data_IF_443059004927
#
_entry.id   IF_443059004927
#
_cell.length_a   1.000
_cell.length_b   1.000
_cell.length_c   1.000
_cell.angle_alpha   90.00
_cell.angle_beta   90.00
_cell.angle_gamma   90.00
#
_symmetry.space_group_name_H-M   'P 1'
#
loop_
_entity.id
_entity.type
_entity.pdbx_description
1 polymer ?
#
# COMPACT_ATOMS: atom_id res chain seq x y z
N UNK A 1 14.96 7.28 28.23
CA UNK A 1 14.35 8.16 27.11
C UNK A 1 15.24 9.14 27.07
N UNK A 2 16.12 9.73 25.91
CA UNK A 2 16.52 10.57 25.77
C UNK A 2 16.17 11.85 25.06
N UNK A 3 16.04 12.52 25.78
CA UNK A 3 14.61 14.17 26.04
C UNK A 3 15.22 14.85 24.60
N UNK A 4 16.23 14.74 23.51
CA UNK A 4 16.12 15.15 22.01
C UNK A 4 15.52 14.46 21.62
N UNK A 5 14.39 13.71 21.44
CA UNK A 5 13.84 12.68 20.94
C UNK A 5 13.10 13.97 19.78
N UNK A 6 12.49 15.16 20.39
CA UNK A 6 11.32 15.91 19.96
C UNK A 6 12.27 17.14 19.46
N UNK A 7 13.82 17.44 19.25
CA UNK A 7 14.16 18.24 19.07
C UNK A 7 14.92 17.98 17.39
N UNK A 8 14.75 17.06 16.38
CA UNK A 8 15.18 16.46 15.38
C UNK A 8 14.46 17.67 13.93
N UNK A 9 15.16 18.37 13.42
CA UNK A 9 14.51 19.14 12.13
C UNK A 9 13.80 18.33 11.48
N UNK A 10 14.33 17.19 11.39
CA UNK A 10 13.66 15.90 10.11
C UNK A 10 12.45 15.46 10.88
N UNK A 11 11.55 15.32 10.83
CA UNK A 11 10.48 15.14 11.08
C UNK A 11 10.55 13.33 11.04
N UNK A 12 9.30 12.91 12.56
CA UNK A 12 9.98 11.16 12.28
C UNK A 12 11.26 10.61 12.02
N UNK A 13 12.54 11.10 12.59
CA UNK A 13 13.62 10.53 12.47
C UNK A 13 13.75 9.92 13.88
N UNK A 14 14.14 8.66 14.05
CA UNK A 14 14.57 7.86 15.40
C UNK A 14 15.79 8.39 15.36
N UNK A 15 16.18 9.04 16.65
CA UNK A 15 18.05 8.99 16.47
C UNK A 15 18.68 7.60 17.12
N UNK A 16 17.88 6.55 17.67
CA UNK A 16 18.21 5.33 18.10
C UNK A 16 18.68 4.55 16.67
N UNK A 17 19.45 3.45 16.73
CA UNK A 17 19.88 2.87 15.50
C UNK A 17 19.64 1.19 16.61
N UNK A 18 19.18 0.38 16.20
CA UNK A 18 18.90 -1.22 16.76
C UNK A 18 19.79 -1.86 16.56
N UNK A 19 20.62 -2.83 17.52
CA UNK A 19 21.94 -3.40 17.31
C UNK A 19 22.16 -4.81 15.72
N UNK A 20 20.91 -5.09 15.30
CA UNK A 20 20.80 -5.79 13.97
C UNK A 20 20.67 -4.56 13.01
N UNK A 21 20.12 -3.80 12.60
CA UNK A 21 20.64 -2.45 12.18
C UNK A 21 22.57 -2.35 11.49
N UNK A 22 22.91 -1.74 12.70
CA UNK A 22 24.68 -2.03 13.01
C UNK A 22 25.11 -2.91 11.94
N UNK A 23 24.56 -4.02 12.44
CA UNK A 23 25.26 -5.15 12.19
C UNK A 23 24.95 -5.83 10.73
N UNK A 24 23.55 -4.97 9.97
CA UNK A 24 23.46 -4.93 8.53
C UNK A 24 24.00 -4.30 7.73
N UNK A 25 24.46 -2.83 8.41
CA UNK A 25 24.65 -2.13 7.56
C UNK A 25 26.24 -2.00 7.26
N UNK A 26 27.09 -3.02 8.35
CA UNK A 26 28.30 -3.96 7.92
C UNK A 26 28.51 -4.39 7.04
N UNK A 27 27.33 -5.02 6.91
CA UNK A 27 26.90 -6.23 5.67
C UNK A 27 26.87 -5.29 4.20
N UNK A 28 25.93 -4.33 4.26
CA UNK A 28 25.54 -3.75 2.65
C UNK A 28 25.48 -2.36 3.00
N UNK A 29 25.60 -1.49 3.72
CA UNK A 29 25.92 -0.23 3.41
C UNK A 29 26.82 0.11 2.51
N UNK A 30 26.72 1.27 1.79
CA UNK A 30 27.77 1.56 0.76
C UNK A 30 27.74 0.36 -0.51
N UNK A 31 27.49 -0.85 -0.68
CA UNK A 31 27.80 -1.85 -1.41
C UNK A 31 26.70 -1.75 -2.77
N UNK A 32 26.77 -1.65 -4.02
CA UNK A 32 25.42 -2.19 -4.96
C UNK A 32 24.65 -3.19 -4.42
N UNK A 33 23.14 -3.26 -4.35
CA UNK A 33 22.81 -4.29 -3.86
C UNK A 33 22.70 -5.12 -4.89
N UNK A 34 22.58 -6.75 -4.16
CA UNK A 34 22.28 -7.87 -5.15
C UNK A 34 20.76 -8.47 -5.14
N UNK A 35 19.96 -7.92 -5.93
CA UNK A 35 19.17 -8.54 -5.72
C UNK A 35 18.44 -9.72 -5.73
N UNK A 36 17.47 -10.62 -4.49
CA UNK A 36 16.80 -11.63 -4.16
C UNK A 36 15.88 -11.83 -4.31
N UNK A 37 15.09 -12.87 -4.46
CA UNK A 37 13.70 -13.05 -4.76
C UNK A 37 13.89 -13.29 -6.57
N UNK A 38 12.71 -14.03 -6.91
CA UNK A 38 12.42 -14.49 -8.45
C UNK A 38 11.81 -13.27 -8.78
N UNK A 39 12.07 -12.72 -10.42
CA UNK A 39 11.04 -11.49 -10.74
C UNK A 39 9.56 -11.91 -11.17
N UNK A 40 9.02 -11.76 -10.23
CA UNK A 40 7.47 -12.90 -10.66
C UNK A 40 6.38 -11.33 -10.19
N UNK A 41 5.93 -11.33 -11.13
CA UNK A 41 4.89 -9.58 -11.23
C UNK A 41 3.81 -10.67 -10.59
N UNK A 42 3.42 -10.00 -9.00
CA UNK A 42 2.02 -10.99 -8.72
C UNK A 42 0.53 -9.91 -8.34
N UNK A 43 0.73 -8.42 -8.90
CA UNK A 43 -0.44 -7.77 -8.15
C UNK A 43 0.19 -6.60 -9.56
N UNK A 44 -0.92 -6.09 -9.62
CA UNK A 44 -0.97 -4.69 -10.03
C UNK A 44 -0.99 -3.41 -9.20
N UNK A 45 0.12 -2.58 -9.13
CA UNK A 45 0.05 -1.17 -8.05
C UNK A 45 -0.37 0.16 -8.45
N UNK A 46 -1.70 0.27 -7.86
CA UNK A 46 -2.42 1.78 -8.46
C UNK A 46 -2.05 2.93 -7.37
N UNK A 47 -1.72 3.46 -7.08
CA UNK A 47 -1.26 4.36 -6.19
C UNK A 47 -2.27 5.52 -5.40
N UNK A 48 -3.27 5.59 -6.12
CA UNK A 48 -4.46 6.07 -5.45
C UNK A 48 -4.46 7.70 -4.34
N UNK A 49 -3.55 8.36 -5.41
CA UNK A 49 -2.95 9.66 -4.88
C UNK A 49 -1.85 9.49 -3.89
N UNK A 50 -1.13 8.48 -3.84
CA UNK A 50 0.63 8.09 -3.54
C UNK A 50 0.95 8.38 -4.62
N UNK A 51 2.88 9.08 -4.62
CA UNK A 51 3.42 9.28 -5.55
C UNK A 51 4.67 8.00 -4.99
N UNK A 52 4.13 7.22 -4.48
CA UNK A 52 4.94 5.80 -4.04
C UNK A 52 4.22 4.54 -4.27
N UNK A 53 5.71 3.69 -4.69
CA UNK A 53 5.24 2.07 -4.21
C UNK A 53 5.22 2.06 -2.82
N UNK A 54 4.42 1.78 -1.97
CA UNK A 54 4.40 1.75 -0.73
C UNK A 54 4.30 0.55 0.09
N UNK A 55 4.93 -0.40 0.71
CA UNK A 55 5.46 -1.75 1.35
C UNK A 55 5.37 -1.63 2.44
N UNK A 56 5.10 -0.36 3.66
CA UNK A 56 5.17 -0.28 4.66
C UNK A 56 4.55 -0.71 5.85
N UNK A 57 5.21 -0.96 7.08
CA UNK A 57 4.54 -1.49 7.72
C UNK A 57 5.03 -2.11 9.08
N UNK A 58 4.69 -2.77 10.06
CA UNK A 58 5.65 -3.59 11.15
C UNK A 58 6.16 -5.07 11.00
N UNK A 59 7.28 -5.01 11.65
CA UNK A 59 7.46 -6.35 11.73
C UNK A 59 8.21 -6.57 13.10
N UNK A 60 7.67 -7.56 13.54
CA UNK A 60 8.13 -8.38 15.29
C UNK A 60 9.56 -8.88 14.84
N UNK A 61 9.77 -9.52 13.80
CA UNK A 61 11.36 -9.97 13.85
C UNK A 61 11.88 -9.56 12.55
N UNK A 62 13.54 -8.88 13.08
CA UNK A 62 14.21 -8.44 11.82
C UNK A 62 14.13 -9.36 11.09
N UNK A 63 14.11 -8.65 9.82
CA UNK A 63 13.82 -9.37 8.49
C UNK A 63 14.28 -8.48 7.65
N UNK A 64 14.82 -8.88 6.59
CA UNK A 64 15.61 -8.61 5.20
C UNK A 64 14.37 -8.45 4.40
N UNK A 65 13.97 -7.73 3.54
CA UNK A 65 12.92 -7.72 2.92
C UNK A 65 13.00 -7.26 1.41
N UNK A 66 12.88 -7.89 0.00
CA UNK A 66 12.74 -6.93 -1.27
C UNK A 66 11.71 -7.18 -1.84
N UNK A 67 11.28 -6.16 -3.01
CA UNK A 67 10.59 -6.16 -3.92
C UNK A 67 10.72 -5.67 -5.29
N UNK A 68 10.41 -6.54 -6.15
CA UNK A 68 9.98 -6.29 -7.65
C UNK A 68 9.18 -5.08 -8.55
N UNK A 69 9.50 -4.13 -8.87
CA UNK A 69 8.16 -3.43 -9.28
C UNK A 69 8.80 -3.43 -10.99
N UNK A 70 7.49 -2.87 -12.09
CA UNK A 70 8.04 -2.91 -13.45
C UNK A 70 6.97 -2.11 -14.23
N UNK A 71 7.62 -1.25 -14.64
CA UNK A 71 6.40 -0.38 -15.80
C UNK A 71 6.99 0.18 -16.94
N UNK A 72 6.25 0.46 -17.88
CA UNK A 72 7.45 1.07 -19.32
C UNK A 72 7.08 2.54 -19.34
N UNK A 73 8.19 3.33 -20.23
CA UNK A 73 8.03 4.54 -20.62
C UNK A 73 7.85 3.71 -22.29
N UNK A 74 6.57 4.68 -22.81
CA UNK A 74 6.38 5.01 -24.41
C UNK A 74 6.86 6.18 -24.62
N UNK A 75 8.04 6.53 -25.09
CA UNK A 75 8.83 8.20 -26.13
C UNK A 75 8.20 8.24 -28.07
N UNK A 76 7.75 8.87 -27.90
CA UNK A 76 7.62 8.94 -29.50
C UNK A 76 8.95 9.11 -30.34
N UNK A 77 9.79 10.08 -29.52
CA UNK A 77 11.08 9.90 -30.27
C UNK A 77 12.09 9.59 -29.56
N UNK A 78 13.57 9.15 -29.85
CA UNK A 78 15.23 8.62 -28.88
C UNK A 78 14.91 9.96 -28.31
N UNK A 79 15.59 9.79 -26.44
CA UNK A 79 16.14 11.11 -26.64
C UNK A 79 16.32 10.83 -24.90
N UNK A 80 16.81 11.96 -24.45
CA UNK A 80 16.44 11.62 -22.69
C UNK A 80 15.97 12.15 -21.82
N UNK A 81 15.91 11.74 -20.84
CA UNK A 81 15.56 11.51 -19.60
C UNK A 81 16.00 11.41 -18.09
N UNK A 82 15.83 12.48 -16.92
CA UNK A 82 16.27 12.63 -16.14
C UNK A 82 15.23 11.70 -14.53
N UNK A 83 15.72 11.29 -14.13
CA UNK A 83 15.24 10.55 -13.16
C UNK A 83 15.50 10.81 -11.99
N UNK A 84 14.53 10.53 -10.72
CA UNK A 84 14.89 10.90 -9.28
C UNK A 84 14.30 9.34 -8.83
N UNK A 85 14.90 8.34 -7.94
CA UNK A 85 15.20 7.43 -7.51
C UNK A 85 15.29 7.56 -6.08
N UNK A 86 14.08 7.46 -5.05
CA UNK A 86 14.13 7.57 -3.53
C UNK A 86 13.45 6.63 -2.99
N UNK A 87 14.43 6.25 -1.98
CA UNK A 87 14.22 5.13 -0.85
C UNK A 87 14.73 5.49 0.46
N UNK A 88 14.13 4.52 1.10
CA UNK A 88 15.21 4.31 2.94
C UNK A 88 16.41 3.33 2.62
N UNK A 89 16.28 2.38 1.71
CA UNK A 89 16.55 1.37 1.75
C UNK A 89 18.18 1.13 1.26
N UNK A 90 17.82 -0.14 0.37
CA UNK A 90 18.87 -0.45 -0.90
C UNK A 90 17.54 -0.22 -1.90
N UNK A 91 18.11 0.08 -3.61
CA UNK A 91 17.91 -0.23 -4.41
C UNK A 91 18.54 -0.45 -5.88
N UNK A 92 17.46 -0.70 -7.01
CA UNK A 92 18.41 -0.56 -8.54
C UNK A 92 17.60 0.05 -9.54
N UNK A 93 17.83 0.35 -10.30
CA UNK A 93 16.80 1.16 -11.53
C UNK A 93 17.83 0.47 -12.27
N UNK A 94 16.93 -0.10 -13.46
CA UNK A 94 17.30 -0.56 -14.35
C UNK A 94 16.35 0.11 -15.31
N UNK A 95 16.93 0.44 -16.69
CA UNK A 95 16.37 0.86 -18.01
C UNK A 95 16.89 -0.09 -19.45
N UNK A 96 15.90 -0.62 -19.91
CA UNK A 96 15.82 -1.40 -20.78
C UNK A 96 16.64 -2.92 -20.41
N UNK A 97 17.09 -3.16 -19.53
CA UNK A 97 18.13 -4.28 -18.64
C UNK A 97 19.28 -4.13 -18.03
N UNK A 98 19.50 -2.42 -18.30
CA UNK A 98 20.82 -1.79 -18.34
C UNK A 98 20.62 -0.98 -16.35
N UNK A 99 21.73 -1.63 -15.51
CA UNK A 99 21.35 -0.92 -13.99
C UNK A 99 22.05 0.49 -14.41
N UNK A 100 20.70 1.42 -14.62
CA UNK A 100 21.45 2.72 -14.36
C UNK A 100 21.45 4.04 -13.16
N UNK A 101 21.12 3.34 -12.23
CA UNK A 101 20.92 3.83 -10.51
C UNK A 101 21.14 2.71 -9.69
N UNK A 102 21.33 3.01 -8.57
CA UNK A 102 21.60 2.59 -7.46
C UNK A 102 21.65 2.68 -5.94
N UNK A 103 20.88 2.88 -5.27
CA UNK A 103 21.23 2.97 -3.64
C UNK A 103 21.53 1.75 -2.71
N UNK A 104 22.30 2.45 -1.81
CA UNK A 104 22.56 1.34 -0.45
C UNK A 104 22.86 2.43 0.85
N UNK A 105 21.47 3.02 1.38
CA UNK A 105 21.91 4.15 2.71
C UNK A 105 21.17 3.47 3.54
N UNK A 106 20.06 2.57 3.16
CA UNK A 106 20.13 1.61 4.66
C UNK A 106 19.82 2.25 6.10
N UNK A 107 19.34 3.86 6.04
CA UNK A 107 18.93 4.49 6.67
C UNK A 107 17.32 4.25 7.15
N UNK A 108 17.19 3.66 8.49
CA UNK A 108 16.03 3.49 9.26
C UNK A 108 15.05 4.82 8.90
N UNK A 109 13.87 4.46 8.24
CA UNK A 109 12.66 5.42 7.90
C UNK A 109 13.40 7.04 7.27
N UNK A 110 14.68 6.93 6.83
CA UNK A 110 15.40 8.49 6.12
C UNK A 110 15.21 8.23 4.92
N UNK A 111 14.88 8.45 3.86
CA UNK A 111 14.84 8.69 2.63
C UNK A 111 16.04 9.08 2.14
N UNK A 112 16.73 8.67 0.82
CA UNK A 112 17.79 9.24 0.26
C UNK A 112 17.09 9.45 -1.59
N UNK A 113 17.72 10.58 -2.11
CA UNK A 113 17.35 10.36 -3.95
C UNK A 113 18.74 10.23 -4.62
N UNK A 114 18.75 10.03 -5.43
CA UNK A 114 19.37 9.67 -6.82
C UNK A 114 18.77 10.37 -8.04
N UNK A 115 19.82 11.07 -8.83
CA UNK A 115 19.05 11.31 -9.84
C UNK A 115 20.34 10.85 -10.88
N UNK A 116 19.79 10.32 -12.51
CA UNK A 116 19.89 9.63 -12.99
C UNK A 116 19.18 10.11 -14.75
N UNK A 117 20.10 10.94 -15.79
CA UNK A 117 20.28 10.85 -16.83
C UNK A 117 20.13 9.80 -17.89
N UNK A 118 19.16 9.20 -18.37
CA UNK A 118 19.02 7.63 -19.23
C UNK A 118 18.45 8.27 -20.58
N UNK A 119 19.46 7.56 -22.07
CA UNK A 119 19.07 7.43 -23.04
C UNK A 119 17.63 6.74 -23.13
N UNK A 120 16.15 7.25 -23.72
CA UNK A 120 15.68 6.13 -24.04
C UNK A 120 15.51 6.07 -25.74
N UNK A 121 14.98 4.80 -26.41
CA UNK A 121 14.82 4.43 -27.56
C UNK A 121 12.73 5.17 -27.85
N UNK A 122 12.80 5.33 -28.93
CA UNK A 122 11.19 5.48 -29.47
C UNK A 122 10.96 4.07 -29.57
N UNK A 123 9.14 4.51 -28.42
CA UNK A 123 8.62 2.98 -28.43
C UNK A 123 8.78 2.93 -27.17
N UNK A 124 8.41 1.72 -26.54
CA UNK A 124 8.40 1.09 -25.09
C UNK A 124 9.61 0.76 -24.69
N UNK A 125 9.94 1.65 -23.81
CA UNK A 125 11.52 1.47 -22.70
C UNK A 125 10.85 0.66 -21.46
N UNK A 126 11.48 -0.50 -21.27
CA UNK A 126 11.21 -1.13 -19.83
C UNK A 126 12.06 -0.49 -18.40
N UNK A 127 11.14 0.20 -17.41
CA UNK A 127 11.93 0.30 -16.31
C UNK A 127 11.30 -0.53 -15.37
N UNK A 128 12.17 -1.24 -14.66
CA UNK A 128 12.04 -2.26 -13.51
C UNK A 128 12.93 -2.03 -11.94
N UNK A 129 12.39 -2.04 -11.07
CA UNK A 129 13.09 -1.68 -9.56
C UNK A 129 12.66 -2.57 -9.08
N UNK A 130 14.43 -2.74 -8.29
CA UNK A 130 14.57 -3.76 -7.43
C UNK A 130 14.52 -2.85 -5.99
N UNK A 131 14.45 -3.39 -5.17
CA UNK A 131 14.49 -2.34 -3.83
C UNK A 131 13.89 -3.26 -2.64
N UNK A 132 15.28 -3.40 -1.90
CA UNK A 132 15.10 -3.87 0.06
C UNK A 132 15.34 -2.83 1.14
N UNK A 133 15.15 -3.50 1.86
CA UNK A 133 15.68 -3.07 2.90
C UNK A 133 15.94 -3.98 4.42
N UNK A 134 16.29 -3.81 5.98
CA UNK A 134 15.77 -4.66 7.04
C UNK A 134 14.51 -4.17 7.56
N UNK A 135 13.60 -5.00 7.45
CA UNK A 135 12.32 -4.70 8.09
C UNK A 135 12.65 -5.13 9.88
N UNK A 136 12.78 -3.76 10.31
CA UNK A 136 12.73 -3.73 11.95
C UNK A 136 11.85 -3.14 12.63
N UNK A 137 10.73 -3.39 13.29
CA UNK A 137 9.52 -2.52 14.02
C UNK A 137 8.79 -2.01 12.70
N UNK A 138 8.13 -0.74 12.55
CA UNK A 138 7.81 0.21 11.79
C UNK A 138 8.90 0.55 10.77
N UNK A 139 9.20 -0.14 9.53
CA UNK A 139 9.62 0.96 8.65
C UNK A 139 9.14 1.36 7.10
N UNK A 140 9.40 2.10 6.53
CA UNK A 140 9.28 3.29 5.85
C UNK A 140 9.52 2.49 4.19
N UNK A 141 8.88 1.01 3.93
CA UNK A 141 9.29 0.07 3.21
C UNK A 141 8.93 0.54 1.50
N UNK A 142 9.45 1.66 0.96
CA UNK A 142 8.68 2.35 -0.32
C UNK A 142 9.73 2.43 -1.45
N UNK A 143 9.58 2.80 -2.58
CA UNK A 143 10.60 3.24 -3.53
C UNK A 143 9.57 4.72 -4.04
N UNK A 144 10.09 5.35 -4.46
CA UNK A 144 9.59 6.67 -5.89
C UNK A 144 10.60 6.85 -7.02
N UNK A 145 9.76 6.85 -7.88
CA UNK A 145 10.54 7.57 -9.38
C UNK A 145 10.08 8.65 -10.08
N UNK A 146 10.66 9.64 -9.65
CA UNK A 146 10.26 10.50 -10.50
C UNK A 146 10.63 11.10 -11.44
N UNK A 147 9.73 11.61 -13.00
CA UNK A 147 10.06 11.93 -14.09
C UNK A 147 10.74 13.59 -13.87
N UNK A 148 12.03 13.72 -13.69
CA UNK A 148 12.84 15.19 -13.39
C UNK A 148 12.71 16.22 -14.68
N UNK A 149 13.06 15.66 -15.36
CA UNK A 149 13.08 16.70 -17.11
C UNK A 149 13.01 15.21 -17.92
N UNK A 150 13.26 16.05 -19.04
CA UNK A 150 13.77 15.09 -20.65
C UNK A 150 12.38 15.39 -21.88
N UNK A 151 12.38 14.64 -22.40
CA UNK A 151 11.69 14.41 -23.83
C UNK A 151 9.83 13.72 -23.55
N UNK A 152 9.21 14.25 -23.74
CA UNK A 152 7.96 13.83 -23.43
C UNK A 152 8.09 11.85 -23.59
N UNK A 153 6.96 11.75 -22.55
CA UNK A 153 6.96 10.20 -22.33
C UNK A 153 5.49 9.98 -21.57
N UNK A 154 4.84 8.54 -22.24
CA UNK A 154 3.45 8.00 -21.68
C UNK A 154 4.14 6.65 -20.61
N UNK A 155 3.83 7.04 -19.47
CA UNK A 155 3.57 5.64 -18.45
C UNK A 155 2.92 4.08 -18.61
N UNK A 156 3.20 3.37 -19.32
CA UNK A 156 2.38 1.90 -20.20
C UNK A 156 2.95 0.96 -19.10
N UNK A 157 1.56 0.15 -18.85
CA UNK A 157 1.49 -1.16 -18.45
C UNK A 157 0.32 -2.20 -19.73
N UNK A 158 0.74 -3.32 -19.57
CA UNK A 158 0.54 -4.21 -20.14
C UNK A 158 -0.51 -4.93 -19.49
N UNK A 159 -1.75 -4.95 -20.00
CA UNK A 159 -2.73 -4.83 -19.55
C UNK A 159 -3.94 -6.11 -20.17
N UNK A 160 -4.23 -7.57 -19.58
CA UNK A 160 -5.19 -8.30 -20.19
C UNK A 160 -6.61 -8.26 -20.57
N UNK A 161 -6.89 -6.96 -20.15
CA UNK A 161 -8.28 -6.39 -19.87
C UNK A 161 -7.94 -4.72 -21.21
N UNK A 162 -8.98 -4.62 -21.82
CA UNK A 162 -9.05 -3.33 -22.29
C UNK A 162 -9.13 -2.15 -21.81
N UNK A 163 -7.83 -1.09 -22.13
CA UNK A 163 -7.40 0.33 -21.33
C UNK A 163 -9.03 0.68 -20.46
N UNK A 164 -10.14 0.87 -21.37
CA UNK A 164 -11.36 1.37 -21.04
C UNK A 164 -12.02 0.40 -19.28
N UNK A 165 -11.82 -0.16 -19.68
CA UNK A 165 -11.56 -1.50 -18.21
C UNK A 165 -11.15 -1.22 -17.24
N UNK A 166 -9.78 -0.80 -17.09
CA UNK A 166 -8.69 -0.37 -16.31
C UNK A 166 -9.01 1.11 -15.61
N UNK A 167 -9.20 2.01 -16.68
CA UNK A 167 -9.43 3.11 -15.96
C UNK A 167 -10.91 3.45 -15.56
N UNK A 168 -11.45 2.54 -15.51
CA UNK A 168 -13.12 2.77 -15.14
C UNK A 168 -12.74 2.17 -13.44
N UNK A 169 -12.52 1.03 -13.05
CA UNK A 169 -11.61 0.44 -12.09
C UNK A 169 -11.12 1.20 -11.41
N UNK A 170 -10.29 2.05 -11.88
CA UNK A 170 -9.19 2.95 -11.43
C UNK A 170 -10.00 4.25 -10.75
N UNK A 171 -11.16 4.60 -11.69
CA UNK A 171 -11.92 5.41 -11.28
C UNK A 171 -12.56 5.57 -10.49
N UNK A 172 -13.53 4.22 -10.03
CA UNK A 172 -13.98 3.77 -8.91
C UNK A 172 -13.40 3.68 -7.94
N UNK A 173 -12.23 2.90 -7.78
CA UNK A 173 -11.57 2.52 -6.62
C UNK A 173 -10.90 4.13 -5.82
N UNK A 174 -10.35 5.29 -6.98
CA UNK A 174 -10.03 6.09 -6.69
C UNK A 174 -11.21 7.36 -5.69
N UNK A 175 -12.38 7.17 -6.25
CA UNK A 175 -13.50 7.37 -5.33
C UNK A 175 -14.76 6.84 -4.33
N UNK A 176 -14.08 5.72 -3.75
CA UNK A 176 -15.29 5.08 -3.42
C UNK A 176 -14.29 5.31 -1.65
N UNK A 177 -16.09 5.26 -1.14
CA UNK A 177 -16.25 5.63 0.11
C UNK A 177 -16.73 5.38 0.67
N UNK A 178 -17.20 4.75 2.34
CA UNK A 178 -17.95 4.49 2.81
C UNK A 178 -19.59 5.51 3.19
N UNK A 179 -20.75 5.20 3.31
CA UNK A 179 -21.45 6.54 3.74
C UNK A 179 -21.26 7.15 4.32
N UNK A 180 -21.02 6.21 5.86
CA UNK A 180 -20.29 6.90 7.10
C UNK A 180 -18.82 7.02 7.40
N UNK A 181 -18.77 7.96 7.93
CA UNK A 181 -17.50 8.09 8.58
C UNK A 181 -16.97 6.83 9.93
N UNK A 182 -18.05 6.12 10.85
CA UNK A 182 -18.43 4.83 11.54
C UNK A 182 -19.47 4.51 11.42
N UNK A 183 -19.44 3.08 11.99
CA UNK A 183 -20.77 2.30 11.61
C UNK A 183 -20.98 1.49 13.22
N UNK A 184 -22.46 2.16 13.85
CA UNK A 184 -22.72 1.60 14.75
C UNK A 184 -23.47 0.76 14.47
N UNK A 185 -24.64 0.27 13.67
CA UNK A 185 -25.62 -0.50 13.61
C UNK A 185 -25.85 -0.20 11.85
N UNK A 186 -26.46 -1.87 11.31
CA UNK A 186 -26.86 -1.67 9.92
C UNK A 186 -25.86 -1.88 8.88
N UNK A 187 -26.05 -1.57 7.84
CA UNK A 187 -25.41 -2.08 6.62
C UNK A 187 -24.29 -1.58 6.17
N UNK A 188 -23.14 -1.86 5.88
CA UNK A 188 -22.02 -1.19 5.17
C UNK A 188 -21.85 -1.35 3.64
N UNK A 189 -22.41 -0.33 3.60
CA UNK A 189 -21.80 -0.09 1.73
C UNK A 189 -20.80 0.50 1.47
N UNK A 190 -19.90 0.55 0.00
CA UNK A 190 -19.43 0.97 -0.50
C UNK A 190 -20.24 1.50 -1.15
N UNK A 191 -20.01 3.38 -1.54
CA UNK A 191 -20.17 4.29 -2.42
C UNK A 191 -19.10 4.34 -3.29
N UNK A 192 -19.31 4.34 -4.93
CA UNK A 192 -18.61 4.42 -6.03
C UNK A 192 -19.05 5.59 -6.63
N UNK A 193 -17.95 6.95 -7.06
CA UNK A 193 -18.30 8.04 -7.33
C UNK A 193 -19.26 7.70 -8.68
N UNK A 194 -19.54 7.19 -9.60
CA UNK A 194 -19.83 7.14 -10.68
C UNK A 194 -20.75 5.35 -11.15
N UNK A 195 -21.77 5.61 -11.63
CA UNK A 195 -21.75 4.33 -12.06
C UNK A 195 -21.07 3.20 -13.04
N UNK A 196 -21.41 1.89 -12.32
CA UNK A 196 -20.30 0.97 -12.86
C UNK A 196 -21.23 0.77 -14.43
N UNK A 197 -20.17 0.81 -15.70
CA UNK A 197 -20.82 0.39 -16.98
C UNK A 197 -20.83 -0.77 -17.37
N UNK A 198 -20.03 -1.71 -16.79
CA UNK A 198 -20.68 -3.37 -16.92
C UNK A 198 -20.29 -3.68 -15.45
N UNK A 199 -20.33 -5.20 -15.56
CA UNK A 199 -20.66 -5.84 -14.28
C UNK A 199 -19.04 -6.14 -13.75
N UNK A 200 -18.86 -5.53 -12.22
CA UNK A 200 -17.28 -6.08 -11.55
C UNK A 200 -17.95 -7.03 -10.33
N UNK A 201 -16.90 -8.00 -9.85
CA UNK A 201 -16.99 -8.81 -8.99
C UNK A 201 -16.24 -7.43 -8.08
N UNK A 202 -17.04 -7.96 -6.62
CA UNK A 202 -16.03 -7.08 -5.64
C UNK A 202 -15.72 -8.06 -4.41
N UNK A 203 -14.79 -8.49 -4.23
CA UNK A 203 -14.29 -9.24 -3.33
C UNK A 203 -13.60 -8.26 -2.04
N UNK A 204 -13.94 -8.50 -0.82
CA UNK A 204 -13.81 -7.38 0.27
C UNK A 204 -13.22 -7.94 1.29
N UNK A 205 -11.95 -7.70 1.73
CA UNK A 205 -11.26 -8.89 2.63
C UNK A 205 -11.27 -7.54 3.74
N UNK A 206 -11.60 -8.27 5.38
CA UNK A 206 -11.93 -7.04 6.17
C UNK A 206 -10.89 -7.50 7.19
N UNK A 207 -9.88 -6.89 7.80
CA UNK A 207 -8.95 -6.79 8.75
C UNK A 207 -9.05 -5.88 9.94
N UNK A 208 -8.57 -6.82 10.65
CA UNK A 208 -7.81 -5.56 12.17
C UNK A 208 -6.59 -5.00 11.74
N UNK A 209 -6.53 -4.26 12.97
CA UNK A 209 -5.01 -3.44 12.66
C UNK A 209 -4.08 -4.48 12.87
N UNK A 210 -2.57 -3.92 13.14
CA UNK A 210 -1.47 -5.30 13.35
C UNK A 210 -1.76 -5.94 14.83
N UNK A 211 -2.33 -5.42 15.68
CA UNK A 211 -2.55 -6.02 17.00
C UNK A 211 -3.78 -6.77 16.91
N UNK A 212 -4.42 -6.84 16.45
CA UNK A 212 -5.49 -7.35 16.48
C UNK A 212 -5.52 -9.63 16.02
N UNK A 213 -6.19 -9.90 16.94
CA UNK A 213 -6.38 -11.39 17.09
C UNK A 213 -7.23 -12.17 15.74
N UNK A 214 -7.97 -11.06 15.36
CA UNK A 214 -9.23 -11.74 14.69
C UNK A 214 -8.82 -12.44 13.73
N UNK A 215 -9.65 -13.21 13.16
CA UNK A 215 -9.35 -13.83 11.38
C UNK A 215 -9.84 -13.12 10.45
N UNK A 216 -9.43 -12.72 9.75
CA UNK A 216 -10.26 -11.69 8.45
C UNK A 216 -11.12 -12.59 7.78
N UNK A 217 -12.48 -11.60 7.51
CA UNK A 217 -13.39 -11.97 7.21
C UNK A 217 -13.47 -11.82 5.83
N UNK A 218 -14.20 -12.32 4.73
CA UNK A 218 -14.37 -11.70 3.68
C UNK A 218 -15.51 -12.13 2.80
N UNK A 219 -16.10 -11.33 2.25
CA UNK A 219 -17.66 -10.73 1.96
C UNK A 219 -17.21 -10.85 -0.28
N UNK A 220 -18.07 -11.62 -0.83
CA UNK A 220 -17.96 -11.55 -2.44
C UNK A 220 -19.45 -10.77 -2.58
N UNK A 221 -19.54 -9.72 -3.39
CA UNK A 221 -20.87 -9.07 -4.10
C UNK A 221 -20.48 -8.69 -5.60
N UNK A 222 -21.50 -8.05 -6.35
CA UNK A 222 -21.29 -7.88 -7.59
C UNK A 222 -22.08 -6.64 -7.63
N UNK A 223 -21.23 -5.67 -8.19
CA UNK A 223 -21.51 -4.15 -8.93
C UNK A 223 -22.31 -3.76 -10.27
N UNK A 224 -23.18 -4.33 -10.47
CA UNK A 224 -23.67 -4.01 -11.77
C UNK A 224 -24.01 -2.79 -12.68
N UNK A 225 -24.00 -2.63 -13.57
CA UNK A 225 -24.21 -2.11 -14.26
C UNK A 225 -25.47 -0.92 -14.08
N UNK A 226 -25.09 0.41 -14.10
CA UNK A 226 -25.88 1.48 -13.64
C UNK A 226 -25.75 1.33 -11.60
N UNK A 227 -24.98 0.71 -11.24
CA UNK A 227 -25.18 0.84 -9.49
C UNK A 227 -24.26 1.40 -9.41
N UNK A 228 -24.00 2.36 -8.31
CA UNK A 228 -23.08 3.01 -7.50
C UNK A 228 -22.95 2.73 -6.34
N UNK A 229 -23.79 1.35 -5.54
CA UNK A 229 -23.81 1.41 -4.43
C UNK A 229 -23.83 0.02 -3.90
N UNK A 230 -22.90 -0.82 -3.68
CA UNK A 230 -22.96 -1.98 -3.48
C UNK A 230 -22.80 -2.81 -1.80
N UNK A 231 -23.62 -3.14 -1.44
CA UNK A 231 -23.83 -3.59 -0.01
C UNK A 231 -22.70 -5.30 0.47
N UNK A 232 -21.80 -5.00 1.45
CA UNK A 232 -20.25 -5.39 2.01
C UNK A 232 -21.02 -6.58 3.06
N UNK A 233 -21.39 -5.78 3.76
CA UNK A 233 -21.86 -6.34 5.27
C UNK A 233 -22.47 -6.01 6.06
N UNK A 234 -23.38 -6.49 6.84
CA UNK A 234 -24.17 -5.79 8.19
C UNK A 234 -22.85 -5.60 9.27
N UNK A 235 -23.09 -4.69 10.13
CA UNK A 235 -22.35 -4.60 11.32
C UNK A 235 -22.25 -5.39 12.64
N UNK A 236 -23.16 -6.18 12.46
CA UNK A 236 -23.32 -7.20 13.60
C UNK A 236 -22.60 -8.53 12.67
N UNK A 237 -21.91 -8.64 11.46
CA UNK A 237 -21.25 -9.57 11.38
C UNK A 237 -19.71 -9.40 11.54
N UNK A 238 -19.50 -8.46 11.77
CA UNK A 238 -17.83 -7.62 11.68
C UNK A 238 -17.47 -7.22 13.25
N UNK A 239 -16.89 -7.86 14.04
CA UNK A 239 -16.20 -7.04 15.38
C UNK A 239 -16.15 -5.65 15.31
N UNK A 240 -16.69 -5.28 16.96
CA UNK A 240 -16.28 -3.74 16.85
C UNK A 240 -14.69 -3.41 16.95
N UNK A 241 -13.89 -2.85 16.12
CA UNK A 241 -12.59 -1.72 16.19
C UNK A 241 -12.71 -0.78 15.08
N UNK A 242 -11.40 -0.27 14.53
CA UNK A 242 -10.98 0.37 13.65
C UNK A 242 -10.65 -1.16 12.36
N UNK A 243 -11.37 -1.20 11.18
CA UNK A 243 -11.38 -2.21 10.09
C UNK A 243 -10.65 -1.64 9.12
N UNK A 244 -9.69 -2.41 8.60
CA UNK A 244 -9.03 -1.84 6.93
C UNK A 244 -9.53 -2.96 6.45
N UNK A 245 -10.92 -2.63 5.09
CA UNK A 245 -11.23 -2.89 3.97
C UNK A 245 -10.35 -3.01 2.82
N UNK A 246 -9.87 -4.20 2.49
CA UNK A 246 -9.14 -4.46 1.41
C UNK A 246 -10.40 -4.85 0.50
N UNK A 247 -10.51 -3.67 -0.67
CA UNK A 247 -11.22 -3.69 -1.83
C UNK A 247 -10.70 -4.26 -2.50
N UNK A 248 -11.12 -4.88 -3.66
CA UNK A 248 -10.53 -5.75 -4.63
C UNK A 248 -12.16 -5.82 -5.91
N UNK A 249 -11.89 -5.19 -7.22
CA UNK A 249 -12.12 -5.13 -8.34
C UNK A 249 -11.85 -6.47 -9.12
N UNK A 250 -12.81 -6.93 -9.59
CA UNK A 250 -12.31 -7.63 -11.09
C UNK A 250 -12.97 -7.39 -12.11
N UNK A 251 -12.19 -8.02 -12.70
CA UNK A 251 -12.85 -7.41 -14.45
C UNK A 251 -11.95 -8.35 -15.09
N UNK A 252 -12.43 -9.96 -15.69
CA UNK A 252 -11.62 -10.91 -16.34
C UNK A 252 -10.70 -11.36 -15.60
N UNK A 253 -9.14 -10.93 -16.32
CA UNK A 253 -7.83 -11.65 -15.69
C UNK A 253 -7.22 -10.84 -14.93
N UNK A 254 -7.89 -9.37 -14.53
CA UNK A 254 -7.64 -7.85 -13.74
C UNK A 254 -8.09 -7.90 -12.64
N UNK A 255 -7.24 -7.80 -11.49
CA UNK A 255 -7.74 -7.51 -10.25
C UNK A 255 -6.99 -5.98 -9.53
N UNK A 256 -8.07 -5.56 -9.13
CA UNK A 256 -7.00 -3.92 -8.93
C UNK A 256 -7.55 -3.76 -6.98
N UNK A 257 -7.01 -3.39 -6.16
CA UNK A 257 -7.49 -3.13 -4.55
C UNK A 257 -7.08 -2.16 -4.20
N UNK A 258 -7.75 -1.25 -3.86
CA UNK A 258 -7.55 -0.34 -2.22
C UNK A 258 -8.11 -0.82 -1.18
N UNK A 259 -7.20 -0.41 -0.16
CA UNK A 259 -8.05 -0.35 1.75
C UNK A 259 -8.57 0.58 1.85
N UNK A 260 -9.49 0.84 2.53
CA UNK A 260 -10.23 2.03 3.11
C UNK A 260 -10.42 1.14 4.85
N UNK A 261 -10.26 2.57 5.66
CA UNK A 261 -10.38 2.14 7.12
C UNK A 261 -11.85 2.94 7.56
N UNK A 262 -12.42 1.75 8.57
CA UNK A 262 -13.57 2.50 9.52
C UNK A 262 -13.81 1.96 10.35
N UNK A 263 -14.66 3.20 11.61
CA UNK A 263 -14.45 2.79 12.46
C UNK A 263 -15.93 1.52 12.85
N UNK A 264 -15.70 0.47 13.24
CA UNK A 264 -17.62 0.10 13.31
C UNK A 264 -17.28 -0.39 15.31
N UNK A 265 -18.99 0.00 15.63
CA UNK A 265 -18.70 0.31 17.61
C UNK A 265 -19.87 0.02 17.43
N UNK A 266 -19.97 -1.36 18.29
CA UNK A 266 -21.23 -1.89 18.66
C UNK A 266 -22.23 -0.87 19.63
N UNK A 267 -21.76 -0.03 20.31
CA UNK A 267 -22.67 1.12 20.87
C UNK A 267 -24.19 0.73 21.47
N UNK A 268 -24.82 0.47 20.19
CA UNK A 268 -26.12 -0.42 20.56
C UNK A 268 -26.16 -1.43 21.61
N UNK A 269 -25.00 -2.09 21.79
CA UNK A 269 -25.06 -3.31 22.48
C UNK A 269 -24.88 -3.25 24.09
N UNK A 270 -24.30 -1.82 24.41
CA UNK A 270 -24.23 -1.38 26.17
C UNK A 270 -25.25 -0.48 26.43
N UNK A 271 -26.18 -0.89 25.95
CA UNK A 271 -27.50 -0.46 25.98
C UNK A 271 -28.08 -0.04 27.44
N UNK A 272 -27.80 -0.82 28.67
CA UNK A 272 -28.18 -1.28 29.91
C UNK A 272 -26.56 -1.05 31.06
N UNK A 273 -26.60 -0.13 31.48
CA UNK A 273 -25.40 -0.52 32.54
C UNK A 273 -25.84 -0.89 33.57
N UNK A 274 -24.84 -2.14 34.17
CA UNK A 274 -26.10 -2.53 35.38
C UNK A 274 -25.37 -1.89 36.57
N UNK A 275 -26.54 -1.96 37.51
CA UNK A 275 -26.45 -1.28 38.46
C UNK A 275 -25.23 -1.38 39.34
N UNK A 276 -24.97 -2.39 39.16
CA UNK A 276 -23.99 -2.98 40.56
C UNK A 276 -22.68 -3.25 40.13
N UNK A 277 -21.49 -3.23 40.73
CA UNK A 277 -19.90 -3.17 40.37
C UNK A 277 -19.83 -4.62 39.96
N UNK A 278 -20.36 -5.33 40.54
CA UNK A 278 -19.93 -7.10 40.27
C UNK A 278 -20.57 -7.20 38.85
N UNK A 279 -21.93 -6.63 38.29
CA UNK A 279 -22.39 -7.12 36.99
C UNK A 279 -21.90 -6.49 36.29
N UNK A 280 -20.98 -4.93 36.11
CA UNK A 280 -20.54 -4.48 35.43
C UNK A 280 -19.03 -4.96 34.97
N UNK A 281 -18.23 -5.56 36.32
CA UNK A 281 -17.61 -6.12 35.80
C UNK A 281 -17.46 -7.46 35.32
N UNK A 282 -18.28 -8.29 35.31
CA UNK A 282 -18.75 -9.82 34.41
C UNK A 282 -18.61 -9.33 33.06
N UNK A 283 -19.80 -8.15 32.88
CA UNK A 283 -19.95 -7.83 31.40
C UNK A 283 -18.93 -7.41 30.77
N UNK A 284 -17.86 -6.85 31.63
CA UNK A 284 -16.72 -6.11 31.20
C UNK A 284 -15.54 -7.34 30.89
N UNK A 285 -15.84 -8.52 31.19
CA UNK A 285 -15.12 -9.59 31.55
C UNK A 285 -15.28 -10.41 30.11
N UNK A 286 -16.63 -10.55 30.30
CA UNK A 286 -17.31 -11.08 28.45
C UNK A 286 -17.10 -10.40 27.42
N UNK A 287 -16.84 -9.26 27.63
CA UNK A 287 -16.78 -8.09 26.55
C UNK A 287 -15.09 -8.39 26.02
N UNK A 288 -14.22 -8.63 26.71
CA UNK A 288 -12.88 -8.31 26.57
C UNK A 288 -12.04 -9.56 26.91
N UNK A 289 -13.13 -10.81 26.94
CA UNK A 289 -12.66 -12.09 27.30
C UNK A 289 -12.83 -13.03 26.20
#
# INVERSE_FOLDING_TARGET
MDPFFFLSKKKNLIPHTYPCRVDFQQRYLEKKPQPFGAFELTQWWFPFGSDRVDLSGFWFRPTRIGAWAQTWLEAETAGEVTLRFTTCGGGIVQVNGEDVAWSAAYQRNLENAIEVTVSLTSGLNDVRVWFDDLAERDIRFFFQLDYVAGIPVNVALVSPVLASCVAEMETLLEGVSFEYSAYSHGDINLCFPVPATRPLTIACRVLGDFISLDSPIAFETELRPGQQIARIANTAQLPADFRNFVITLSSGALSISRTLGVEICHATAQQIVPETLAARIAEALHTVG
#
